data_IF_721273335502
#
_entry.id   IF_721273335502
#
_cell.length_a   1.000
_cell.length_b   1.000
_cell.length_c   1.000
_cell.angle_alpha   90.00
_cell.angle_beta   90.00
_cell.angle_gamma   90.00
#
_symmetry.space_group_name_H-M   'P 1'
#
loop_
_entity.id
_entity.type
_entity.pdbx_description
1 polymer ?
#
# COMPACT_ATOMS: atom_id res chain seq x y z
N UNK A 1 18.54 -3.78 0.66
CA UNK A 1 18.99 -3.39 -0.50
C UNK A 1 18.58 -1.87 -1.24
N UNK A 2 18.55 -1.68 -2.20
CA UNK A 2 18.05 -0.39 -2.71
C UNK A 2 17.44 -0.28 -4.17
N UNK A 3 16.26 0.12 -4.25
CA UNK A 3 16.04 1.11 -5.52
C UNK A 3 16.42 1.96 -6.11
N UNK A 4 17.27 2.00 -7.42
CA UNK A 4 17.82 3.30 -7.97
C UNK A 4 19.18 3.83 -6.81
N UNK A 5 18.78 4.77 -5.63
CA UNK A 5 19.45 5.45 -5.30
C UNK A 5 19.33 5.79 -3.45
N UNK A 6 17.95 4.69 -3.36
CA UNK A 6 17.66 4.71 -2.68
C UNK A 6 17.31 3.66 -1.53
N UNK A 7 18.19 3.89 -0.49
CA UNK A 7 18.78 3.02 0.59
C UNK A 7 17.39 2.09 1.34
N UNK A 8 17.30 0.84 1.39
CA UNK A 8 16.37 0.42 2.03
C UNK A 8 16.76 -0.55 3.24
N UNK A 9 17.77 -0.81 3.74
CA UNK A 9 18.37 -1.76 4.39
C UNK A 9 18.09 -3.14 4.14
N UNK A 10 18.14 -4.01 4.98
CA UNK A 10 17.85 -5.55 5.08
C UNK A 10 16.08 -5.98 4.96
N UNK A 11 15.69 -6.65 4.27
CA UNK A 11 14.38 -6.59 4.31
C UNK A 11 13.47 -5.84 4.50
N UNK A 12 13.39 -4.71 3.70
CA UNK A 12 12.12 -3.56 3.91
C UNK A 12 11.05 -4.30 3.69
N UNK A 13 10.38 -3.41 4.48
CA UNK A 13 8.81 -3.56 4.82
C UNK A 13 8.01 -2.52 3.79
N UNK A 14 7.19 -2.83 3.05
CA UNK A 14 6.21 -1.60 2.29
C UNK A 14 4.87 -1.82 2.49
N UNK A 15 4.54 -0.24 2.72
CA UNK A 15 3.26 -0.15 2.69
C UNK A 15 2.39 -0.28 1.12
N UNK A 16 1.52 -1.63 0.73
CA UNK A 16 0.53 -1.11 -0.59
C UNK A 16 -0.14 0.02 -0.41
N UNK A 17 0.05 0.48 -1.70
CA UNK A 17 -1.46 1.52 -2.33
C UNK A 17 -2.27 0.78 -2.26
N UNK A 18 -3.63 1.62 -1.36
CA UNK A 18 -4.47 1.07 -1.60
C UNK A 18 -5.73 2.47 -1.21
N UNK A 19 -6.46 2.58 -2.06
CA UNK A 19 -7.46 3.52 -2.45
C UNK A 19 -8.58 3.59 -1.33
N UNK A 20 -8.78 4.98 -0.74
CA UNK A 20 -9.35 5.31 0.22
C UNK A 20 -8.74 4.61 1.55
N UNK A 21 -7.52 4.50 1.44
CA UNK A 21 -6.88 3.94 2.74
C UNK A 21 -5.64 4.83 2.68
N UNK A 22 -5.12 4.11 1.84
CA UNK A 22 -3.47 4.81 2.05
C UNK A 22 -2.75 6.35 1.87
N UNK A 23 -4.21 7.11 2.61
CA UNK A 23 -3.80 8.58 2.92
C UNK A 23 -2.56 9.26 3.39
N UNK A 24 -2.20 9.99 3.46
CA UNK A 24 -1.08 10.98 3.81
C UNK A 24 -1.16 10.38 5.46
N UNK A 25 -2.98 10.50 6.13
CA UNK A 25 -2.69 10.22 7.44
C UNK A 25 -2.75 8.86 7.91
N UNK A 26 -2.96 8.26 7.23
CA UNK A 26 -2.45 6.72 7.54
C UNK A 26 -0.98 6.25 6.93
N UNK A 27 -0.44 6.44 5.83
CA UNK A 27 0.91 6.50 5.58
C UNK A 27 1.94 7.09 6.97
N UNK A 28 1.07 7.88 7.83
CA UNK A 28 2.22 8.79 8.71
C UNK A 28 2.05 8.02 10.05
N UNK A 29 0.93 7.15 10.07
CA UNK A 29 0.91 5.67 11.33
C UNK A 29 1.30 4.47 10.76
N UNK A 30 1.56 4.80 9.98
CA UNK A 30 2.47 3.32 9.45
C UNK A 30 3.91 3.39 9.15
N UNK A 31 4.48 4.91 8.78
CA UNK A 31 5.50 4.92 9.36
C UNK A 31 6.23 5.02 10.65
N UNK A 32 5.64 5.56 11.57
CA UNK A 32 5.92 5.46 12.56
C UNK A 32 6.07 3.76 13.19
N UNK A 33 5.24 3.01 12.53
CA UNK A 33 5.53 1.40 12.89
C UNK A 33 6.49 1.15 12.35
N UNK A 34 7.71 1.88 11.67
CA UNK A 34 8.32 1.06 10.52
C UNK A 34 8.33 0.40 9.55
N UNK A 35 7.21 0.79 8.66
CA UNK A 35 7.17 1.10 6.96
C UNK A 35 8.43 1.67 6.42
N UNK A 36 9.17 1.25 5.98
CA UNK A 36 10.54 1.18 5.42
C UNK A 36 10.00 2.83 4.13
N UNK A 37 9.47 1.68 3.27
CA UNK A 37 8.75 2.58 2.17
C UNK A 37 7.24 2.76 2.13
N UNK A 38 6.59 3.48 1.64
CA UNK A 38 5.49 3.60 1.24
C UNK A 38 4.80 4.53 -0.06
N UNK A 39 3.71 4.60 -0.62
CA UNK A 39 3.18 4.98 -2.01
C UNK A 39 2.05 5.61 -1.70
N UNK A 40 1.37 6.91 -2.74
CA UNK A 40 0.71 7.22 -2.37
C UNK A 40 -0.42 6.19 -3.13
N UNK A 41 -1.76 6.79 -2.95
CA UNK A 41 -2.90 6.04 -3.48
C UNK A 41 -2.71 6.54 -4.80
N UNK A 42 -3.17 5.26 -5.66
CA UNK A 42 -3.29 5.48 -7.31
C UNK A 42 -3.78 6.23 -7.85
N UNK A 43 -3.23 7.61 -8.87
CA UNK A 43 -3.40 8.50 -9.77
C UNK A 43 -4.26 8.02 -10.76
N UNK A 44 -4.68 8.64 -11.58
CA UNK A 44 -5.27 8.44 -12.53
C UNK A 44 -4.43 9.10 -13.99
N UNK A 45 -3.64 8.96 -14.71
CA UNK A 45 -2.77 9.72 -15.95
C UNK A 45 -3.61 10.79 -16.37
N UNK A 46 -4.82 10.50 -17.11
CA UNK A 46 -6.15 10.87 -17.49
C UNK A 46 -6.59 12.15 -16.30
N UNK A 47 -6.69 11.96 -15.06
CA UNK A 47 -6.77 13.24 -14.06
C UNK A 47 -5.43 14.25 -13.54
N UNK A 48 -4.60 13.57 -13.79
CA UNK A 48 -3.52 14.29 -13.77
C UNK A 48 -3.17 15.53 -14.73
N UNK A 49 -3.24 15.09 -16.12
CA UNK A 49 -2.96 15.64 -17.37
C UNK A 49 -4.15 17.03 -17.70
N UNK A 50 -5.21 16.09 -16.95
CA UNK A 50 -6.75 17.63 -17.07
C UNK A 50 -6.61 18.25 -15.93
N UNK A 51 -6.05 18.34 -14.91
CA UNK A 51 -5.74 18.53 -13.71
C UNK A 51 -7.00 18.61 -12.72
N UNK A 52 -7.53 17.64 -12.53
CA UNK A 52 -8.77 17.25 -11.82
C UNK A 52 -7.92 17.61 -10.58
N UNK A 53 -9.06 18.07 -9.90
CA UNK A 53 -8.56 18.51 -8.37
C UNK A 53 -7.60 17.35 -7.88
N UNK A 54 -8.82 16.23 -7.41
CA UNK A 54 -8.43 14.91 -6.96
C UNK A 54 -7.29 14.10 -6.82
N UNK A 55 -6.81 14.11 -8.19
CA UNK A 55 -5.22 14.23 -8.82
C UNK A 55 -4.76 14.86 -8.84
N UNK A 56 -4.74 16.13 -8.48
CA UNK A 56 -3.73 16.81 -8.00
C UNK A 56 -3.42 16.90 -6.24
N UNK A 57 -4.42 16.66 -5.86
CA UNK A 57 -4.65 16.64 -4.38
C UNK A 57 -3.82 15.22 -3.68
N UNK A 58 -3.72 14.25 -4.38
CA UNK A 58 -3.07 13.10 -4.08
C UNK A 58 -1.16 13.18 -4.55
N UNK A 59 -0.22 14.01 -5.20
CA UNK A 59 0.68 14.28 -5.56
C UNK A 59 1.34 15.05 -3.93
N UNK A 60 0.48 15.53 -3.32
CA UNK A 60 0.60 16.20 -1.85
C UNK A 60 1.52 14.82 -1.25
N UNK A 61 2.65 15.16 -0.43
CA UNK A 61 3.31 14.28 0.31
C UNK A 61 3.84 15.28 1.15
N UNK A 62 4.54 14.36 2.32
CA UNK A 62 5.14 14.93 3.36
C UNK A 62 6.97 14.51 3.69
N UNK A 63 7.60 15.70 4.33
CA UNK A 63 9.10 14.91 4.46
C UNK A 63 8.68 13.69 5.30
N UNK A 64 8.15 13.61 6.61
CA UNK A 64 7.89 12.14 7.15
C UNK A 64 7.87 10.58 6.50
N UNK A 65 7.17 11.09 5.02
CA UNK A 65 7.27 9.61 4.44
C UNK A 65 8.06 9.21 3.96
N UNK A 66 9.10 10.07 3.91
CA UNK A 66 10.57 9.74 2.74
C UNK A 66 10.70 8.17 3.36
N UNK A 67 11.60 7.51 2.22
CA UNK A 67 11.68 7.78 0.92
C UNK A 67 9.33 7.22 0.44
N UNK A 68 9.16 7.76 -0.34
CA UNK A 68 8.11 7.66 -0.97
C UNK A 68 7.83 7.65 -2.72
N UNK A 69 6.92 6.80 -2.81
CA UNK A 69 6.63 6.64 -4.43
C UNK A 69 5.31 7.25 -4.75
N UNK A 70 5.30 7.84 -5.70
CA UNK A 70 4.14 8.38 -6.26
C UNK A 70 3.67 7.43 -7.66
N UNK A 71 2.23 6.85 -7.03
CA UNK A 71 1.47 5.46 -8.04
C UNK A 71 1.15 6.08 -8.43
N UNK A 72 1.06 6.31 -10.33
CA UNK A 72 -0.05 5.91 -11.58
C UNK A 72 -0.48 5.24 -12.00
N UNK A 73 -1.29 5.28 -12.83
CA UNK A 73 -1.90 4.39 -13.51
C UNK A 73 -2.72 4.76 -14.86
N UNK A 74 -2.89 3.97 -15.97
CA UNK A 74 -2.95 4.44 -17.12
C UNK A 74 -3.28 3.50 -18.13
N UNK A 75 -3.48 3.93 -19.37
CA UNK A 75 -3.49 2.93 -20.42
C UNK A 75 -3.19 3.64 -22.12
N UNK A 76 -2.88 4.80 -21.81
CA UNK A 76 -2.53 5.57 -22.75
C UNK A 76 -1.13 5.97 -22.70
N UNK A 77 -0.05 5.34 -23.60
CA UNK A 77 1.40 5.91 -23.02
C UNK A 77 1.61 7.18 -23.23
N UNK A 78 1.38 8.15 -24.06
CA UNK A 78 1.61 9.89 -23.97
C UNK A 78 0.97 10.35 -22.16
N UNK A 79 -0.63 9.77 -21.96
CA UNK A 79 -0.80 10.19 -21.21
C UNK A 79 -0.16 9.74 -19.35
N UNK A 80 0.25 8.22 -19.82
CA UNK A 80 0.89 8.12 -18.48
C UNK A 80 2.93 8.80 -18.46
N UNK A 81 3.28 9.05 -19.61
CA UNK A 81 4.67 9.71 -19.66
C UNK A 81 4.29 11.17 -18.75
N UNK A 82 3.52 11.95 -19.88
CA UNK A 82 2.97 13.12 -18.97
C UNK A 82 2.69 13.32 -17.23
N UNK A 83 1.79 12.23 -16.95
CA UNK A 83 1.75 11.68 -15.67
C UNK A 83 2.70 11.46 -14.74
N UNK A 84 4.17 10.46 -15.01
CA UNK A 84 4.94 10.68 -14.68
C UNK A 84 5.89 11.91 -14.42
N UNK A 85 5.52 12.90 -15.87
CA UNK A 85 6.95 13.59 -15.39
C UNK A 85 5.92 14.78 -14.22
N UNK A 86 4.64 14.90 -14.14
CA UNK A 86 4.45 15.91 -13.37
C UNK A 86 4.08 15.15 -12.02
N UNK A 87 4.33 13.51 -11.82
CA UNK A 87 4.64 13.20 -10.38
C UNK A 87 6.60 13.44 -10.07
N UNK A 88 7.29 12.83 -10.66
CA UNK A 88 8.62 13.70 -10.63
C UNK A 88 8.58 15.43 -9.93
N UNK A 89 7.81 16.12 -10.80
CA UNK A 89 8.07 17.49 -10.86
C UNK A 89 6.71 17.92 -9.11
N UNK A 90 6.34 16.84 -8.65
CA UNK A 90 5.22 17.11 -7.51
C UNK A 90 5.24 18.21 -6.50
N UNK A 91 6.51 17.74 -5.79
CA UNK A 91 6.78 19.38 -5.12
C UNK A 91 6.76 20.46 -5.94
N UNK A 92 6.83 20.67 -6.68
CA UNK A 92 6.53 22.10 -7.69
C UNK A 92 5.38 22.18 -7.87
N UNK A 93 4.52 21.19 -8.49
CA UNK A 93 3.18 21.30 -8.92
C UNK A 93 1.64 21.47 -7.59
N UNK A 94 2.11 21.20 -6.45
CA UNK A 94 1.57 20.62 -5.41
C UNK A 94 2.09 21.17 -3.84
N UNK A 95 3.39 21.12 -4.04
CA UNK A 95 4.12 21.80 -2.65
C UNK A 95 4.17 20.22 -2.10
N UNK A 96 5.02 20.07 -0.96
CA UNK A 96 5.58 18.74 0.11
C UNK A 96 6.97 18.76 -0.60
N UNK A 97 7.17 17.10 -0.01
CA UNK A 97 8.26 16.82 -0.07
C UNK A 97 8.28 16.53 -1.71
N UNK A 98 7.82 16.34 -2.30
CA UNK A 98 7.33 15.67 -3.91
C UNK A 98 7.84 13.94 -3.76
N UNK A 99 8.21 12.92 -5.09
CA UNK A 99 8.37 12.00 -4.95
C UNK A 99 10.22 11.16 -4.58
N UNK A 100 9.91 10.58 -4.16
CA UNK A 100 11.58 9.92 -4.46
C UNK A 100 11.77 9.03 -5.44
N UNK A 101 10.72 8.08 -5.93
CA UNK A 101 10.56 7.32 -7.30
C UNK A 101 8.66 7.37 -7.90
N UNK A 102 8.70 7.39 -9.12
CA UNK A 102 7.71 7.07 -9.88
C UNK A 102 7.14 5.56 -9.45
N UNK A 103 6.44 5.00 -9.74
CA UNK A 103 5.15 3.55 -9.49
C UNK A 103 4.64 3.30 -10.46
N UNK A 104 3.99 2.31 -11.62
CA UNK A 104 3.57 2.38 -12.42
C UNK A 104 2.41 1.56 -11.36
N UNK A 105 0.51 1.36 -11.80
CA UNK A 105 -0.17 0.43 -11.11
C UNK A 105 -0.84 -0.58 -12.55
N UNK A 106 -0.02 -1.49 -12.50
CA UNK A 106 -0.68 -2.71 -13.57
C UNK A 106 -1.28 -3.76 -12.62
N UNK A 107 -1.53 -3.68 -11.09
CA UNK A 107 -2.20 -4.54 -10.60
C UNK A 107 -3.43 -4.07 -9.87
N UNK A 108 -4.08 -3.10 -10.28
CA UNK A 108 -5.44 -2.60 -9.34
C UNK A 108 -7.05 -3.58 -10.20
N UNK A 109 -7.40 -4.81 -9.42
CA UNK A 109 -8.58 -5.59 -10.18
C UNK A 109 -9.54 -4.58 -10.54
N UNK A 110 -9.86 -3.66 -9.80
CA UNK A 110 -10.99 -2.92 -9.78
C UNK A 110 -12.04 -2.71 -11.37
N UNK A 111 -12.94 -3.88 -11.61
CA UNK A 111 -14.11 -3.55 -12.99
C UNK A 111 -13.97 -2.92 -13.25
N UNK A 112 -14.08 -1.30 -12.94
CA UNK A 112 -14.10 0.34 -13.48
C UNK A 112 -12.88 0.60 -13.87
N UNK A 113 -11.51 0.12 -13.63
CA UNK A 113 -10.37 0.48 -14.00
C UNK A 113 -10.09 -0.41 -15.37
N UNK A 114 -9.75 -2.08 -14.69
CA UNK A 114 -9.79 -3.10 -15.33
C UNK A 114 -10.43 -3.34 -16.97
N UNK A 115 -11.56 -3.04 -16.96
CA UNK A 115 -12.14 -3.29 -18.26
C UNK A 115 -11.91 -1.97 -19.25
N UNK A 116 -11.58 -0.81 -18.56
CA UNK A 116 -10.74 0.09 -19.62
C UNK A 116 -9.69 -0.08 -20.01
N UNK A 117 -8.69 -1.48 -19.57
CA UNK A 117 -7.59 -1.60 -20.08
C UNK A 117 -6.24 -1.18 -18.97
N UNK A 118 -6.72 -0.50 -18.27
CA UNK A 118 -5.62 0.34 -17.25
C UNK A 118 -5.82 -1.02 -16.10
N UNK A 119 -4.64 -0.76 -15.50
CA UNK A 119 -4.63 -1.68 -14.12
C UNK A 119 -4.08 -2.89 -14.50
N UNK A 120 -4.92 -3.83 -13.89
CA UNK A 120 -4.57 -5.38 -14.11
C UNK A 120 -4.99 -5.60 -15.31
N UNK A 121 -6.05 -4.80 -16.21
CA UNK A 121 -6.61 -4.61 -17.37
C UNK A 121 -5.41 -5.06 -18.66
N UNK A 122 -4.02 -4.34 -17.88
CA UNK A 122 -2.97 -4.45 -19.02
C UNK A 122 -2.14 -5.72 -19.13
N UNK A 123 -2.67 -6.54 -17.94
CA UNK A 123 -1.61 -8.23 -18.17
C UNK A 123 -2.36 -8.59 -19.27
N UNK A 124 -3.36 -8.03 -20.58
CA UNK A 124 -3.94 -8.89 -21.52
C UNK A 124 -3.14 -8.33 -23.22
N UNK A 125 -2.72 -7.10 -22.67
CA UNK A 125 -1.57 -5.91 -23.49
C UNK A 125 -0.01 -6.10 -23.16
N UNK A 126 0.49 -7.40 -22.78
CA UNK A 126 1.97 -7.59 -22.47
C UNK A 126 2.68 -6.47 -23.15
N UNK A 127 2.62 -6.69 -24.28
CA UNK A 127 3.47 -5.54 -24.79
C UNK A 127 3.51 -3.96 -24.99
N UNK A 128 1.99 -3.93 -24.75
CA UNK A 128 1.92 -2.18 -24.52
C UNK A 128 2.21 -2.07 -23.65
N UNK A 129 1.93 -3.21 -22.81
CA UNK A 129 2.47 -2.58 -20.86
C UNK A 129 4.20 -2.42 -20.92
N UNK A 130 4.80 -3.23 -21.59
CA UNK A 130 6.08 -3.04 -21.81
C UNK A 130 6.25 -1.77 -22.46
N UNK A 131 5.55 -1.02 -23.58
CA UNK A 131 6.03 -0.11 -24.57
C UNK A 131 5.67 1.23 -23.35
N UNK A 132 4.39 0.94 -22.58
CA UNK A 132 4.48 2.07 -21.91
C UNK A 132 5.32 2.00 -20.58
N UNK A 133 5.80 1.39 -19.91
CA UNK A 133 6.92 1.69 -19.11
C UNK A 133 8.06 1.77 -19.75
N UNK A 134 8.44 1.07 -21.03
CA UNK A 134 9.92 1.99 -21.19
C UNK A 134 9.54 3.49 -21.74
N UNK A 135 8.82 4.06 -22.16
CA UNK A 135 8.80 5.28 -22.36
C UNK A 135 8.32 6.21 -21.40
N UNK A 136 8.00 5.88 -20.00
CA UNK A 136 7.60 6.45 -19.02
C UNK A 136 9.47 6.48 -18.12
N UNK A 137 10.16 5.22 -18.19
CA UNK A 137 11.28 5.18 -17.73
C UNK A 137 12.77 6.20 -18.18
N UNK A 138 11.82 7.08 -19.55
CA UNK A 138 12.88 7.36 -20.80
C UNK A 138 12.41 8.62 -20.52
N UNK A 139 11.19 9.32 -19.66
CA UNK A 139 10.60 10.30 -19.56
C UNK A 139 11.42 11.00 -18.59
N UNK A 140 11.68 10.32 -17.47
CA UNK A 140 11.60 10.70 -15.87
C UNK A 140 12.96 10.53 -15.29
N UNK A 141 13.70 10.97 -14.60
CA UNK A 141 15.05 10.51 -13.69
C UNK A 141 14.68 10.10 -12.57
N UNK A 142 14.09 9.93 -11.93
CA UNK A 142 13.47 9.35 -10.78
C UNK A 142 13.97 7.85 -10.81
N UNK A 143 14.07 7.05 -10.51
CA UNK A 143 14.10 5.17 -10.48
C UNK A 143 12.36 5.15 -10.78
N UNK A 144 12.30 4.48 -11.63
CA UNK A 144 10.86 3.70 -11.89
C UNK A 144 10.80 2.60 -11.26
N UNK A 145 9.38 2.45 -10.74
CA UNK A 145 8.75 0.59 -10.20
C UNK A 145 7.63 0.39 -11.38
N UNK A 146 7.24 -0.88 -10.93
CA UNK A 146 6.18 -1.45 -11.23
C UNK A 146 5.42 -2.44 -10.39
N UNK A 147 4.33 -1.71 -9.97
CA UNK A 147 3.38 -3.16 -8.97
C UNK A 147 2.00 -3.80 -10.16
N UNK A 148 2.28 -5.20 -9.91
CA UNK A 148 1.62 -5.61 -11.15
C UNK A 148 1.34 -7.30 -10.11
N UNK A 149 0.25 -8.21 -11.16
CA UNK A 149 -0.04 -9.24 -10.58
C UNK A 149 0.50 -10.31 -11.68
N UNK A 150 0.06 -11.65 -11.26
CA UNK A 150 0.98 -12.98 -11.84
C UNK A 150 0.03 -13.07 -12.88
N UNK A 151 -0.91 -12.32 -13.33
CA UNK A 151 -1.94 -12.85 -15.21
C UNK A 151 -2.98 -11.81 -14.84
N UNK A 152 -3.85 -12.23 -16.30
CA UNK A 152 -5.27 -12.01 -16.28
C UNK A 152 -5.98 -13.01 -15.45
N UNK A 153 -5.87 -13.90 -15.58
CA UNK A 153 -6.68 -15.35 -14.70
C UNK A 153 -5.65 -16.59 -14.91
N UNK A 154 -6.22 -17.65 -14.82
CA UNK A 154 -5.08 -18.78 -14.26
C UNK A 154 -4.22 -19.17 -15.32
N UNK A 155 -5.13 -19.40 -16.75
CA UNK A 155 -4.32 -19.50 -17.89
C UNK A 155 -3.32 -18.87 -18.83
N UNK A 156 -3.80 -17.53 -18.32
CA UNK A 156 -2.52 -16.61 -18.58
C UNK A 156 -1.41 -15.88 -17.15
N UNK A 157 -1.43 -17.15 -16.37
CA UNK A 157 -0.16 -16.26 -15.93
C UNK A 157 1.49 -15.88 -16.14
N UNK A 158 1.44 -14.88 -16.86
CA UNK A 158 2.58 -14.33 -17.68
C UNK A 158 3.94 -13.81 -16.63
N UNK A 159 3.99 -13.57 -15.56
CA UNK A 159 4.74 -12.86 -14.76
C UNK A 159 6.04 -13.25 -14.81
N UNK A 160 6.29 -14.22 -15.20
CA UNK A 160 7.95 -14.80 -15.24
C UNK A 160 8.29 -14.25 -16.30
N UNK A 161 7.87 -14.11 -17.24
CA UNK A 161 8.12 -13.90 -18.38
C UNK A 161 8.12 -12.49 -18.73
N UNK A 162 7.30 -11.79 -18.70
CA UNK A 162 7.11 -10.18 -18.47
C UNK A 162 8.06 -9.63 -17.17
N UNK A 163 8.24 -10.42 -16.42
CA UNK A 163 9.08 -9.61 -15.40
C UNK A 163 10.78 -9.18 -16.10
N UNK A 164 11.39 -10.39 -16.33
CA UNK A 164 12.10 -9.75 -17.37
C UNK A 164 12.36 -8.68 -18.66
N UNK A 165 10.94 -8.71 -19.39
CA UNK A 165 10.90 -7.68 -19.96
C UNK A 165 10.52 -6.29 -19.45
N UNK A 166 10.20 -6.09 -18.23
CA UNK A 166 9.93 -4.98 -17.41
C UNK A 166 11.44 -4.65 -16.68
N UNK A 167 12.10 -5.58 -16.65
CA UNK A 167 13.75 -5.09 -16.23
C UNK A 167 14.26 -4.44 -17.60
N UNK A 168 13.99 -5.12 -18.61
CA UNK A 168 15.20 -4.87 -19.89
C UNK A 168 14.86 -3.29 -20.09
N UNK A 169 13.60 -2.57 -19.74
CA UNK A 169 13.30 -1.66 -20.16
C UNK A 169 13.87 -0.20 -19.21
N UNK A 170 14.37 -0.88 -17.95
CA UNK A 170 15.01 -0.41 -17.17
C UNK A 170 14.30 0.05 -16.02
N UNK A 171 12.89 -0.69 -15.66
CA UNK A 171 12.39 -0.53 -14.06
C UNK A 171 13.96 -0.81 -13.29
N UNK A 172 13.80 -0.24 -11.85
CA UNK A 172 14.24 -0.43 -10.90
C UNK A 172 13.66 -1.45 -9.28
N UNK A 173 12.56 -1.62 -9.84
CA UNK A 173 11.77 -3.08 -8.65
C UNK A 173 10.98 -3.14 -9.23
N UNK A 174 10.74 -4.36 -8.90
CA UNK A 174 9.06 -4.95 -9.41
C UNK A 174 8.13 -5.53 -8.40
N UNK A 175 7.02 -5.19 -7.73
CA UNK A 175 6.08 -6.00 -6.78
C UNK A 175 5.23 -6.74 -7.28
N UNK A 176 5.19 -7.74 -7.19
CA UNK A 176 4.12 -8.66 -7.80
C UNK A 176 3.47 -9.20 -6.53
N UNK A 177 1.86 -8.94 -6.64
CA UNK A 177 0.91 -9.50 -5.54
C UNK A 177 0.60 -10.60 -6.61
N UNK A 178 0.74 -12.08 -5.47
CA UNK A 178 0.69 -13.31 -5.66
C UNK A 178 -0.93 -13.84 -5.93
N UNK A 179 -1.55 -12.80 -6.50
CA UNK A 179 -2.92 -13.22 -7.32
C UNK A 179 -3.31 -12.80 -8.93
N UNK A 180 -3.70 -13.63 -9.34
CA UNK A 180 -4.41 -12.83 -10.47
C UNK A 180 -5.88 -12.06 -10.58
N UNK A 181 -5.57 -11.07 -11.94
CA UNK A 181 -6.75 -9.97 -11.94
C UNK A 181 -8.50 -10.92 -11.38
N UNK A 182 -8.23 -12.02 -12.25
CA UNK A 182 -9.83 -12.60 -11.96
C UNK A 182 -10.13 -13.01 -10.79
N UNK A 183 -8.77 -13.89 -9.89
CA UNK A 183 -9.08 -13.77 -8.41
C UNK A 183 -9.50 -12.71 -7.67
N UNK A 184 -8.82 -11.27 -7.92
CA UNK A 184 -9.27 -10.41 -7.17
C UNK A 184 -8.92 -10.53 -5.72
N UNK A 185 -9.43 -10.70 -5.02
CA UNK A 185 -8.36 -11.40 -3.36
C UNK A 185 -9.44 -12.74 -3.18
N UNK A 186 -10.47 -13.52 -3.74
CA UNK A 186 -10.56 -14.81 -3.32
C UNK A 186 -9.51 -15.77 -3.26
N UNK A 187 -9.92 -16.95 -2.93
CA UNK A 187 -8.64 -17.76 -2.23
C UNK A 187 -7.13 -16.93 -1.81
N UNK A 188 -6.14 -18.18 -1.46
CA UNK A 188 -4.81 -17.91 -1.38
C UNK A 188 -3.64 -16.78 -1.95
N UNK A 189 -2.91 -16.41 -2.01
CA UNK A 189 -1.93 -15.49 -2.62
C UNK A 189 -1.12 -16.68 -2.97
N UNK A 190 -0.84 -16.88 -4.26
CA UNK A 190 0.00 -17.54 -4.71
C UNK A 190 1.79 -17.37 -4.89
N UNK A 191 2.65 -17.91 -4.05
CA UNK A 191 4.27 -17.13 -4.45
C UNK A 191 5.33 -18.03 -5.13
N UNK A 192 4.52 -19.22 -5.29
CA UNK A 192 5.45 -19.86 -6.00
C UNK A 192 6.03 -19.45 -7.51
N UNK A 193 5.38 -18.26 -7.97
CA UNK A 193 6.02 -17.57 -9.19
C UNK A 193 6.52 -16.40 -8.74
N UNK A 194 6.52 -16.10 -8.03
CA UNK A 194 7.22 -14.81 -7.39
C UNK A 194 8.14 -15.40 -6.97
N UNK A 195 8.49 -16.33 -6.42
CA UNK A 195 9.63 -17.00 -5.92
C UNK A 195 10.36 -17.89 -7.19
N UNK A 196 9.66 -17.91 -8.39
CA UNK A 196 10.28 -18.11 -9.69
C UNK A 196 11.03 -17.34 -10.69
N UNK A 197 10.12 -15.94 -10.58
CA UNK A 197 11.11 -14.64 -10.80
C UNK A 197 11.91 -14.31 -9.89
N UNK A 198 12.00 -14.34 -8.45
CA UNK A 198 13.34 -14.18 -7.60
C UNK A 198 14.63 -14.89 -7.66
N UNK A 199 14.56 -16.40 -8.68
CA UNK A 199 15.64 -17.77 -8.78
C UNK A 199 15.72 -17.47 -9.98
N UNK A 200 15.14 -16.79 -10.95
CA UNK A 200 15.63 -16.43 -12.42
C UNK A 200 16.58 -15.60 -12.34
N UNK A 201 18.47 -16.10 -12.68
CA UNK A 201 19.27 -15.49 -12.88
C UNK A 201 19.27 -14.27 -13.63
N UNK A 202 18.55 -14.13 -14.53
CA UNK A 202 18.90 -12.64 -15.22
C UNK A 202 18.20 -11.98 -14.61
N UNK A 203 17.38 -11.89 -13.67
CA UNK A 203 16.51 -10.83 -12.56
C UNK A 203 18.23 -10.24 -12.05
N UNK A 204 18.35 -9.13 -12.06
CA UNK A 204 19.16 -8.29 -11.13
C UNK A 204 18.62 -7.09 -10.34
N UNK A 205 17.12 -6.95 -10.70
CA UNK A 205 16.17 -6.02 -10.10
C UNK A 205 16.04 -6.53 -8.54
N UNK A 206 15.14 -5.64 -7.48
CA UNK A 206 14.70 -6.16 -6.47
C UNK A 206 13.36 -6.70 -6.69
N UNK A 207 13.15 -7.94 -6.70
CA UNK A 207 11.68 -8.22 -6.72
C UNK A 207 10.79 -8.22 -4.85
N UNK A 208 9.80 -7.79 -4.98
CA UNK A 208 8.85 -7.61 -3.50
C UNK A 208 7.50 -8.28 -4.06
N UNK A 209 7.58 -9.02 -2.44
CA UNK A 209 6.69 -9.76 -2.42
C UNK A 209 5.20 -9.47 -1.90
N UNK A 210 4.20 -9.75 -2.61
CA UNK A 210 2.77 -9.18 -1.99
C UNK A 210 2.01 -10.48 -1.91
N UNK A 211 0.65 -10.57 -0.82
CA UNK A 211 0.01 -11.10 -0.83
C UNK A 211 -0.49 -11.95 0.60
N UNK A 212 -1.41 -11.91 1.28
CA UNK A 212 -2.16 -11.86 2.69
C UNK A 212 -0.60 -12.62 3.82
N UNK A 213 0.23 -11.63 3.71
CA UNK A 213 1.15 -11.31 4.70
C UNK A 213 0.17 -10.52 5.81
N UNK A 214 0.15 -11.46 7.01
CA UNK A 214 -1.21 -11.33 8.02
C UNK A 214 -0.38 -11.34 8.93
N UNK A 215 0.73 -11.96 9.34
CA UNK A 215 1.91 -12.15 10.42
C UNK A 215 3.65 -11.96 10.24
N UNK A 216 3.62 -11.36 11.43
CA UNK A 216 5.15 -11.71 11.48
C UNK A 216 6.09 -13.41 11.41
N UNK A 217 5.23 -14.19 11.17
CA UNK A 217 5.69 -15.50 11.46
C UNK A 217 5.67 -15.79 9.62
N UNK A 218 4.50 -15.16 9.46
CA UNK A 218 4.06 -15.39 7.41
C UNK A 218 5.08 -14.85 6.97
N UNK A 219 5.29 -13.94 6.93
CA UNK A 219 6.64 -12.26 6.67
C UNK A 219 7.88 -13.29 6.65
N UNK A 220 8.35 -13.83 7.73
CA UNK A 220 9.26 -14.56 8.24
C UNK A 220 9.34 -15.52 7.42
N UNK A 221 8.49 -16.55 7.42
CA UNK A 221 8.67 -17.67 6.35
C UNK A 221 9.05 -17.40 5.14
N UNK A 222 8.06 -16.46 4.51
CA UNK A 222 7.87 -15.68 2.76
C UNK A 222 9.33 -14.99 2.31
N UNK A 223 9.86 -15.00 3.53
CA UNK A 223 11.38 -14.25 3.37
C UNK A 223 12.19 -15.17 3.13
N UNK A 224 12.51 -16.47 3.75
CA UNK A 224 13.17 -17.26 3.77
C UNK A 224 13.17 -18.40 2.69
N UNK A 225 11.36 -18.55 2.68
CA UNK A 225 10.95 -19.72 1.24
C UNK A 225 11.71 -19.02 -0.05
N UNK A 226 11.04 -17.98 -0.42
CA UNK A 226 11.28 -17.10 -1.51
C UNK A 226 12.09 -16.67 -1.90
N UNK A 227 13.05 -15.78 -1.14
CA UNK A 227 13.99 -15.00 -1.17
C UNK A 227 14.05 -13.83 -1.61
N UNK A 228 12.69 -13.18 -1.64
CA UNK A 228 12.08 -12.01 -2.44
C UNK A 228 13.08 -11.05 -1.49
N UNK A 229 13.56 -9.98 -2.02
CA UNK A 229 13.89 -8.72 -1.07
C UNK A 229 13.33 -7.81 -0.51
N UNK A 230 12.23 -7.66 -0.66
CA UNK A 230 10.99 -7.03 0.30
C UNK A 230 9.96 -7.60 0.19
N UNK A 231 9.03 -7.22 1.62
CA UNK A 231 7.63 -7.86 1.39
C UNK A 231 6.58 -6.44 1.08
N UNK A 232 5.86 -6.10 0.35
CA UNK A 232 4.69 -5.52 0.75
C UNK A 232 3.40 -5.64 1.47
N UNK A 233 2.71 -4.94 2.38
CA UNK A 233 1.95 -5.09 3.32
C UNK A 233 0.46 -4.67 2.63
N UNK A 234 -0.38 -5.03 2.42
CA UNK A 234 -1.99 -4.35 1.98
C UNK A 234 -2.77 -4.33 3.13
N UNK A 235 -3.71 -5.41 3.01
CA UNK A 235 -5.26 -5.44 3.85
C UNK A 235 -4.86 -5.70 5.49
N UNK A 236 -3.56 -6.53 5.64
CA UNK A 236 -3.40 -7.03 7.06
C UNK A 236 -3.09 -5.17 7.89
N UNK A 237 -2.80 -4.05 7.47
CA UNK A 237 -2.85 -3.26 7.99
C UNK A 237 -3.78 -2.46 8.60
N UNK A 238 -5.02 -2.75 7.98
CA UNK A 238 -6.31 -2.05 8.41
C UNK A 238 -6.87 -2.52 9.80
N UNK A 239 -6.31 -1.44 10.73
CA UNK A 239 -6.98 -1.69 12.21
C UNK A 239 -5.67 -1.90 12.88
N UNK A 240 -4.56 -2.31 12.12
CA UNK A 240 -3.44 -3.35 12.80
C UNK A 240 -1.69 -2.64 11.94
N UNK A 241 -2.33 -1.02 12.22
CA UNK A 241 -0.63 -0.70 11.28
C UNK A 241 0.69 -1.08 12.38
N UNK A 242 0.25 -1.50 13.30
CA UNK A 242 1.80 -1.64 14.00
C UNK A 242 2.35 -3.00 13.72
N UNK A 243 1.49 -3.78 12.47
CA UNK A 243 2.37 -5.07 12.04
C UNK A 243 3.67 -4.66 11.90
N UNK A 244 4.38 -3.64 11.26
CA UNK A 244 5.73 -3.41 10.92
C UNK A 244 6.17 -3.61 11.75
N UNK A 245 5.98 -3.34 13.12
CA UNK A 245 6.95 -3.14 13.92
C UNK A 245 7.35 -5.17 14.53
N UNK A 246 5.61 -5.82 14.52
CA UNK A 246 5.71 -7.05 14.92
C UNK A 246 6.85 -7.75 13.80
N UNK A 247 6.56 -7.33 12.72
CA UNK A 247 7.61 -8.39 12.09
C UNK A 247 9.04 -8.05 12.05
N UNK A 248 9.16 -6.33 12.02
CA UNK A 248 10.53 -5.79 12.39
C UNK A 248 11.40 -6.66 13.41
N UNK A 249 10.24 -7.11 14.54
CA UNK A 249 10.77 -7.12 15.99
C UNK A 249 10.96 -8.79 15.71
N UNK A 250 10.13 -9.49 15.07
CA UNK A 250 9.93 -11.32 15.09
C UNK A 250 11.35 -11.51 13.77
N UNK A 251 11.57 -10.78 13.20
CA UNK A 251 12.91 -10.88 12.04
C UNK A 251 13.98 -10.49 12.53
N UNK A 252 13.88 -9.56 13.50
CA UNK A 252 15.56 -9.34 14.14
C UNK A 252 15.65 -10.37 15.80
N UNK A 253 14.59 -10.63 16.32
CA UNK A 253 15.26 -11.99 17.60
C UNK A 253 14.18 -12.89 17.68
N UNK A 254 13.25 -13.53 16.61
CA UNK A 254 12.69 -14.39 16.75
C UNK A 254 11.61 -14.36 18.02
N UNK A 255 11.27 -14.11 18.30
CA UNK A 255 10.19 -13.78 19.37
C UNK A 255 9.21 -12.46 19.12
N UNK A 256 7.63 -12.86 19.15
CA UNK A 256 6.67 -11.89 19.03
C UNK A 256 6.33 -10.99 19.73
N UNK A 257 6.04 -9.66 19.77
CA UNK A 257 5.89 -8.63 20.44
C UNK A 257 4.38 -9.02 21.19
N UNK A 258 4.05 -8.76 22.49
CA UNK A 258 2.75 -8.78 23.12
C UNK A 258 1.42 -7.93 22.50
N UNK A 259 0.35 -9.01 22.40
CA UNK A 259 -0.30 -8.29 21.61
C UNK A 259 -0.53 -6.30 22.06
N UNK A 260 -1.25 -5.57 20.93
CA UNK A 260 -1.33 -4.25 21.48
C UNK A 260 -2.85 -3.85 22.36
N UNK A 261 -2.27 -3.53 23.74
CA UNK A 261 -3.25 -3.05 24.16
C UNK A 261 -4.97 -2.26 23.98
N UNK A 262 -5.73 -2.15 24.26
CA UNK A 262 -6.92 -1.43 23.77
C UNK A 262 -6.59 0.24 24.24
N UNK A 263 -6.20 -0.06 25.30
CA UNK A 263 -5.91 1.52 25.48
C UNK A 263 -4.42 2.36 24.76
N UNK A 264 -3.82 1.56 23.92
CA UNK A 264 -2.71 1.84 23.26
C UNK A 264 -3.75 1.96 21.83
N UNK A 265 -4.64 0.95 21.74
CA UNK A 265 -5.12 1.63 20.80
C UNK A 265 -5.94 2.24 20.56
N UNK A 266 -6.23 2.78 21.27
CA UNK A 266 -7.50 4.49 21.84
C UNK A 266 -6.40 5.66 21.35
N UNK A 267 -4.80 5.34 22.02
CA UNK A 267 -3.76 5.98 22.14
C UNK A 267 -3.46 6.90 19.93
N UNK A 268 -3.46 5.52 19.64
CA UNK A 268 -3.27 5.38 18.34
C UNK A 268 -4.33 5.89 17.21
N UNK A 269 -5.80 5.92 17.77
CA UNK A 269 -6.89 6.33 17.04
C UNK A 269 -6.69 7.60 17.19
N UNK A 270 -6.81 8.24 18.61
CA UNK A 270 -6.72 9.64 18.47
C UNK A 270 -5.73 10.24 17.52
N UNK A 271 -4.19 9.70 17.66
CA UNK A 271 -3.25 10.22 16.93
C UNK A 271 -3.70 10.67 15.43
N UNK A 272 -4.18 9.26 15.14
CA UNK A 272 -4.37 9.21 13.49
C UNK A 272 -5.80 9.67 13.14
N UNK A 273 -6.52 10.14 14.20
CA UNK A 273 -7.67 11.09 13.79
C UNK A 273 -7.30 12.57 14.00
N UNK A 274 -6.76 13.09 15.03
CA UNK A 274 -5.75 14.27 14.93
C UNK A 274 -4.95 14.74 13.53
N UNK A 275 -3.77 13.51 13.27
CA UNK A 275 -3.58 13.42 11.93
C UNK A 275 -4.59 14.13 10.81
N UNK A 276 -5.52 13.30 10.49
CA UNK A 276 -6.54 12.99 9.39
C UNK A 276 -7.23 14.65 9.16
N UNK A 277 -7.61 15.30 10.61
CA UNK A 277 -8.01 16.71 10.88
C UNK A 277 -7.30 17.46 10.33
N UNK A 278 -6.09 17.39 10.75
CA UNK A 278 -4.78 17.98 10.05
C UNK A 278 -4.85 18.77 9.03
N UNK A 279 -4.65 17.39 8.27
CA UNK A 279 -4.45 17.49 6.93
C UNK A 279 -5.78 17.79 5.85
N UNK A 280 -6.88 17.40 6.31
CA UNK A 280 -8.03 17.27 5.70
C UNK A 280 -9.35 18.13 6.24
N UNK A 281 -8.79 18.99 7.56
CA UNK A 281 -10.08 19.64 7.93
C UNK A 281 -10.95 18.47 8.75
N UNK A 282 -12.00 19.02 9.92
CA UNK A 282 -12.75 18.22 10.45
C UNK A 282 -13.75 17.34 9.79
N UNK A 283 -14.34 18.28 8.59
CA UNK A 283 -15.06 16.97 7.54
C UNK A 283 -14.93 16.02 7.26
N UNK A 284 -13.98 16.20 6.18
CA UNK A 284 -13.72 14.98 5.14
C UNK A 284 -12.20 14.31 5.92
N UNK A 285 -11.98 14.68 7.35
CA UNK A 285 -10.86 13.89 8.09
C UNK A 285 -11.68 12.91 9.19
N UNK A 286 -12.71 13.78 9.47
CA UNK A 286 -13.53 12.97 10.38
C UNK A 286 -14.30 11.23 9.67
N UNK A 287 -14.75 11.73 8.15
CA UNK A 287 -15.13 10.91 7.58
C UNK A 287 -14.70 9.97 6.92
N UNK A 288 -13.31 10.19 6.70
CA UNK A 288 -12.23 9.44 6.02
C UNK A 288 -11.76 8.58 7.25
N UNK A 289 -11.37 8.67 8.12
CA UNK A 289 -11.67 8.19 9.31
C UNK A 289 -12.33 6.77 10.00
N UNK A 290 -13.53 6.91 9.21
CA UNK A 290 -14.32 5.79 9.78
C UNK A 290 -14.41 4.72 9.61
N UNK A 291 -13.49 4.78 8.51
CA UNK A 291 -12.77 3.11 7.83
C UNK A 291 -11.75 2.34 8.83
N UNK A 292 -11.11 3.24 9.71
CA UNK A 292 -10.08 2.84 10.22
C UNK A 292 -11.07 2.78 11.64
N UNK A 293 -11.08 3.76 12.45
CA UNK A 293 -12.05 3.60 13.71
C UNK A 293 -12.53 2.46 13.36
N UNK A 294 -13.47 2.28 12.94
CA UNK A 294 -14.34 0.52 12.33
C UNK A 294 -13.23 -0.91 12.73
N UNK A 295 -11.93 -0.68 12.23
CA UNK A 295 -11.33 -1.51 12.35
C UNK A 295 -10.59 -2.00 13.58
N UNK A 296 -10.13 -0.66 13.86
CA UNK A 296 -9.24 -0.48 15.34
C UNK A 296 -9.44 -1.39 16.36
N UNK A 297 -10.93 -1.45 16.51
CA UNK A 297 -11.80 -2.02 17.46
C UNK A 297 -12.24 -3.47 17.48
N UNK A 298 -11.72 -4.20 16.25
CA UNK A 298 -12.69 -5.21 15.77
C UNK A 298 -11.92 -5.64 16.48
N UNK A 299 -13.49 -6.85 17.52
CA UNK A 299 -13.35 -8.00 17.94
C UNK A 299 -13.82 -7.82 19.71
N UNK A 300 -13.78 -6.39 19.54
CA UNK A 300 -14.64 -6.13 21.55
C UNK A 300 -15.37 -6.64 21.43
N UNK A 301 -16.29 -7.28 22.92
CA UNK A 301 -17.22 -7.75 23.20
C UNK A 301 -18.04 -6.57 23.32
N UNK A 302 -19.44 -6.79 22.71
CA UNK A 302 -20.79 -5.69 23.52
C UNK A 302 -20.42 -4.89 22.43
N UNK A 303 -19.40 -4.83 21.36
CA UNK A 303 -18.73 -3.13 20.66
C UNK A 303 -20.26 -2.48 19.66
N UNK A 304 -21.24 -3.31 19.50
CA UNK A 304 -21.60 -3.06 18.49
C UNK A 304 -22.24 -1.45 18.06
N UNK A 305 -22.76 -1.03 19.63
CA UNK A 305 -23.66 0.46 19.98
C UNK A 305 -22.19 1.15 19.64
N UNK A 306 -20.95 1.13 20.18
CA UNK A 306 -19.83 1.94 20.10
C UNK A 306 -19.42 1.88 18.94
N UNK A 307 -19.09 1.06 18.07
CA UNK A 307 -19.10 1.26 16.92
C UNK A 307 -19.71 2.12 16.00
N UNK A 308 -20.98 2.09 16.30
CA UNK A 308 -21.97 2.76 15.44
C UNK A 308 -21.68 4.35 15.87
N UNK A 309 -21.10 4.77 17.11
CA UNK A 309 -21.18 5.94 17.42
C UNK A 309 -19.77 6.78 16.71
N UNK A 310 -18.76 5.42 16.44
CA UNK A 310 -17.84 5.84 15.58
C UNK A 310 -17.99 6.49 14.51
N UNK A 311 -18.51 5.77 13.70
CA UNK A 311 -19.22 5.55 12.42
C UNK A 311 -20.15 6.94 11.86
N UNK A 312 -20.42 6.90 13.08
CA UNK A 312 -21.91 7.94 12.76
C UNK A 312 -21.83 9.25 12.99
N UNK A 313 -20.67 9.88 14.31
CA UNK A 313 -20.59 11.04 14.90
C UNK A 313 -19.98 12.01 13.80
N UNK A 314 -20.26 13.21 13.95
CA UNK A 314 -19.20 13.96 13.05
C UNK A 314 -18.36 15.44 14.05
N UNK A 315 -18.86 15.71 15.52
CA UNK A 315 -18.22 16.26 16.08
C UNK A 315 -16.89 15.34 16.45
N UNK A 316 -15.44 16.43 16.68
CA UNK A 316 -14.20 15.64 17.05
C UNK A 316 -14.31 15.44 18.72
N UNK A 317 -14.50 16.37 19.23
CA UNK A 317 -14.66 16.12 20.93
C UNK A 317 -15.85 14.61 21.18
N UNK A 318 -16.82 14.97 20.47
CA UNK A 318 -17.57 13.52 20.74
C UNK A 318 -16.80 12.28 20.39
N UNK A 319 -16.29 12.34 19.07
CA UNK A 319 -15.38 11.19 18.88
C UNK A 319 -14.24 10.73 20.11
N UNK A 320 -13.47 12.12 20.41
CA UNK A 320 -12.19 11.58 21.45
C UNK A 320 -12.99 11.37 22.67
N UNK A 321 -13.92 11.31 23.02
CA UNK A 321 -15.20 11.35 24.28
C UNK A 321 -15.23 9.80 24.31
N UNK A 322 -16.00 9.77 22.79
CA UNK A 322 -16.10 7.77 22.59
C UNK A 322 -14.69 7.11 22.88
N UNK A 323 -13.67 7.66 22.31
CA UNK A 323 -12.34 7.00 22.20
C UNK A 323 -11.84 6.78 23.81
N UNK A 324 -12.05 7.96 24.94
CA UNK A 324 -12.00 7.70 26.16
C UNK A 324 -12.78 7.03 26.57
N UNK A 325 -14.39 6.52 26.47
CA UNK A 325 -15.07 5.66 26.88
C UNK A 325 -14.62 4.14 26.46
N UNK A 326 -14.05 3.89 25.44
CA UNK A 326 -13.70 2.84 24.74
C UNK A 326 -12.45 2.26 25.70
N UNK A 327 -11.27 3.24 25.98
CA UNK A 327 -10.22 3.33 26.81
C UNK A 327 -10.41 2.77 28.86
N UNK A 328 -11.51 3.36 28.98
CA UNK A 328 -12.39 2.90 30.25
C UNK A 328 -12.85 1.36 30.80
N UNK A 329 -13.55 1.18 29.68
CA UNK A 329 -14.64 0.34 29.22
C UNK A 329 -13.93 -1.11 28.95
N UNK A 330 -12.70 -0.81 28.39
CA UNK A 330 -12.19 -2.13 27.93
C UNK A 330 -10.69 -2.04 27.87
N UNK A 331 -10.38 -1.40 28.30
CA UNK A 331 -8.93 -0.98 28.26
C UNK A 331 -8.12 -2.20 29.12
N UNK A 332 -8.57 -3.10 30.40
CA UNK A 332 -8.25 -4.13 31.06
C UNK A 332 -7.93 -5.35 30.01
N UNK A 333 -9.18 -5.30 29.17
CA UNK A 333 -8.93 -6.52 28.35
C UNK A 333 -8.14 -6.87 27.40
N UNK A 334 -7.50 -7.89 27.76
CA UNK A 334 -7.10 -8.26 26.34
C UNK A 334 -7.57 -8.84 24.93
N UNK A 335 -6.91 -7.81 23.91
CA UNK A 335 -7.78 -7.11 22.57
C UNK A 335 -7.63 -8.82 22.54
N UNK A 336 -8.44 -9.31 21.59
CA UNK A 336 -8.83 -10.47 20.68
C UNK A 336 -7.50 -10.28 19.62
N UNK A 337 -6.79 -11.26 19.87
CA UNK A 337 -5.97 -11.32 17.83
C UNK A 337 -6.35 -11.13 17.33
N UNK A 338 -5.81 -10.08 16.35
CA UNK A 338 -6.90 -9.87 15.14
C UNK A 338 -7.33 -11.25 13.96
N UNK A 339 -8.06 -12.27 14.63
CA UNK A 339 -8.41 -13.39 13.54
C UNK A 339 -8.43 -12.85 12.02
N UNK A 340 -8.45 -13.28 11.26
CA UNK A 340 -8.29 -13.05 9.87
C UNK A 340 -9.87 -12.31 9.77
N UNK A 341 -9.21 -10.79 9.84
CA UNK A 341 -10.05 -9.92 9.52
C UNK A 341 -10.94 -9.61 8.17
N UNK A 342 -10.60 -10.13 7.23
CA UNK A 342 -10.38 -9.85 5.64
C UNK A 342 -11.76 -10.95 5.00
N UNK A 343 -12.83 -10.93 5.49
CA UNK A 343 -13.63 -11.17 5.13
C UNK A 343 -14.55 -10.07 4.31
N UNK A 344 -14.03 -9.58 2.76
CA UNK A 344 -14.53 -9.08 1.80
C UNK A 344 -14.67 -10.06 0.49
#
# INVERSE_FOLDING_TARGET
MNIGQIELGDRPLFLAPMEDVTDASFRFICKEFGADMMYTEFISSDGLIRDARKSLEKLVTYDYETPIGIQIYGNIPEAMVDAAVMAERAAEIAGGHGADLVDINFGCPVSKIARRGAGSGMMREPDKMVEITRQVVEAVKLPVTVKTRLGWDEDSKIIVELAERLQDVGIQALTIHGRTRCQMYKGEADWTLIGKVKENPRMHIPIIGNGDITSAQKAKEYFDRYGVDGIMIGRATYGHPWIFKEIRHYLQTGELLPPMSVTERVALAKRHLAKSIEIKGDRVGILEMRRHLSCYFKGLPDFKETRLKLVTLNDPNELYSTLDYIAERWGAEQAPEAENVYGI
#
